data_IF_052200078997
#
_entry.id   IF_052200078997
#
_cell.length_a   1.000
_cell.length_b   1.000
_cell.length_c   1.000
_cell.angle_alpha   90.00
_cell.angle_beta   90.00
_cell.angle_gamma   90.00
#
_symmetry.space_group_name_H-M   'P 1'
#
loop_
_entity.id
_entity.type
_entity.pdbx_description
1 polymer ?
#
# COMPACT_ATOMS: atom_id res chain seq x y z
N UNK A 1 -9.61 -37.98 15.51
CA UNK A 1 -10.33 -38.52 14.02
C UNK A 1 -11.22 -37.66 13.41
N UNK A 2 -11.06 -37.59 12.24
CA UNK A 2 -11.83 -37.02 11.08
C UNK A 2 -13.38 -37.21 11.03
N UNK A 3 -13.55 -38.45 11.35
CA UNK A 3 -14.73 -39.22 11.08
C UNK A 3 -15.73 -38.60 11.60
N UNK A 4 -15.70 -38.68 12.88
CA UNK A 4 -16.34 -37.63 13.68
C UNK A 4 -16.93 -36.34 14.54
N UNK A 5 -16.28 -35.47 13.26
CA UNK A 5 -16.08 -34.53 13.52
C UNK A 5 -17.58 -33.82 13.07
N UNK A 6 -18.20 -33.21 13.73
CA UNK A 6 -19.40 -32.62 13.83
C UNK A 6 -19.85 -31.63 12.71
N UNK A 7 -18.95 -30.52 12.20
CA UNK A 7 -18.62 -29.85 11.01
C UNK A 7 -18.22 -30.64 9.93
N UNK A 8 -18.52 -31.89 9.42
CA UNK A 8 -17.72 -32.48 8.70
C UNK A 8 -18.23 -32.29 7.20
N UNK A 9 -19.33 -31.86 7.12
CA UNK A 9 -20.75 -32.02 6.19
C UNK A 9 -20.10 -30.07 5.48
N UNK A 10 -19.10 -29.64 6.20
CA UNK A 10 -18.35 -27.96 5.86
C UNK A 10 -17.14 -28.37 5.34
N UNK A 11 -17.07 -29.33 5.31
CA UNK A 11 -15.25 -30.08 5.10
C UNK A 11 -15.25 -29.81 3.79
N UNK A 12 -13.88 -30.05 3.33
CA UNK A 12 -13.10 -30.17 1.93
C UNK A 12 -14.07 -31.88 1.67
N UNK A 13 -14.45 -31.90 0.56
CA UNK A 13 -14.81 -33.38 -0.25
C UNK A 13 -13.62 -33.75 -0.64
N UNK A 14 -12.16 -33.40 -0.71
CA UNK A 14 -11.41 -33.95 -1.57
C UNK A 14 -10.72 -35.49 -0.46
N UNK A 15 -10.44 -36.48 -1.79
CA UNK A 15 -10.15 -37.51 -1.08
C UNK A 15 -9.30 -37.86 0.17
N UNK A 16 -7.74 -37.25 -0.65
CA UNK A 16 -6.46 -37.07 0.40
C UNK A 16 -6.94 -35.71 0.99
N UNK A 17 -7.66 -34.95 1.21
CA UNK A 17 -7.90 -33.63 2.43
C UNK A 17 -7.15 -32.46 1.74
N UNK A 18 -7.63 -31.42 2.01
CA UNK A 18 -7.17 -30.35 1.74
C UNK A 18 -5.34 -29.74 2.90
N UNK A 19 -4.39 -29.36 2.13
CA UNK A 19 -3.55 -29.12 2.63
C UNK A 19 -3.16 -27.63 2.41
N UNK A 20 -3.00 -26.95 3.91
CA UNK A 20 -2.76 -25.73 3.48
C UNK A 20 -1.53 -25.29 4.45
N UNK A 21 -0.59 -24.22 3.69
CA UNK A 21 0.60 -23.70 3.76
C UNK A 21 0.80 -22.61 4.58
N UNK A 22 1.01 -22.80 5.84
CA UNK A 22 0.85 -21.75 7.18
C UNK A 22 2.51 -20.75 7.00
N UNK A 23 2.49 -19.47 6.80
CA UNK A 23 4.07 -18.99 7.30
C UNK A 23 4.28 -19.17 8.66
N UNK A 24 5.61 -19.61 8.14
CA UNK A 24 6.90 -19.33 9.33
C UNK A 24 6.67 -18.59 10.23
N UNK A 25 6.14 -17.04 10.12
CA UNK A 25 5.82 -16.45 10.82
C UNK A 25 4.45 -15.86 10.97
N UNK A 26 3.73 -16.56 11.38
CA UNK A 26 1.90 -16.42 11.17
C UNK A 26 1.65 -15.60 12.91
N UNK A 27 2.74 -16.72 13.67
CA UNK A 27 2.58 -16.15 15.21
C UNK A 27 2.82 -14.63 15.16
N UNK A 28 3.69 -13.85 14.45
CA UNK A 28 3.78 -12.72 14.42
C UNK A 28 2.83 -11.54 13.57
N UNK A 29 2.69 -12.33 12.33
CA UNK A 29 1.54 -11.50 11.79
C UNK A 29 0.27 -11.65 12.38
N UNK A 30 -0.35 -12.55 13.40
CA UNK A 30 -1.46 -12.76 14.20
C UNK A 30 -1.18 -11.46 15.07
N UNK A 31 -0.37 -11.65 15.81
CA UNK A 31 0.09 -10.24 16.36
C UNK A 31 0.26 -8.94 16.06
N UNK A 32 0.80 -8.38 15.03
CA UNK A 32 0.97 -7.37 14.47
C UNK A 32 -0.95 -6.64 13.81
N UNK A 33 -1.42 -8.09 12.82
CA UNK A 33 -3.07 -7.65 12.87
C UNK A 33 -3.59 -7.20 13.88
N UNK A 34 -3.32 -7.50 15.59
CA UNK A 34 -4.06 -7.43 16.90
C UNK A 34 -3.79 -6.03 16.81
N UNK A 35 -2.55 -5.78 16.67
CA UNK A 35 -2.11 -4.05 16.92
C UNK A 35 -2.47 -3.29 15.78
N UNK A 36 -2.39 -3.64 14.74
CA UNK A 36 -3.30 -2.96 13.43
C UNK A 36 -4.45 -2.63 14.21
N UNK A 37 -5.61 -3.51 14.60
CA UNK A 37 -6.84 -3.07 14.94
C UNK A 37 -7.27 -2.11 15.99
N UNK A 38 -6.08 -1.59 16.92
CA UNK A 38 -6.09 -0.83 17.86
C UNK A 38 -6.58 0.86 16.99
N UNK A 39 -7.36 1.48 17.72
CA UNK A 39 -7.47 2.71 17.58
C UNK A 39 -6.28 3.77 17.21
N UNK A 40 -5.66 3.52 18.26
CA UNK A 40 -3.85 4.07 18.03
C UNK A 40 -3.54 3.88 16.69
N UNK A 41 -3.06 2.69 16.70
CA UNK A 41 -2.63 2.26 15.15
C UNK A 41 -3.05 3.25 13.97
N UNK A 42 -4.47 2.74 13.95
CA UNK A 42 -5.00 3.36 12.85
C UNK A 42 -4.90 4.82 12.97
N UNK A 43 -5.36 5.30 13.89
CA UNK A 43 -4.66 6.95 13.54
C UNK A 43 -3.30 7.36 13.16
N UNK A 44 -2.40 6.55 13.53
CA UNK A 44 -1.16 6.64 13.42
C UNK A 44 -0.98 6.08 11.74
N UNK A 45 -1.92 5.35 11.29
CA UNK A 45 -1.42 4.55 10.21
C UNK A 45 -2.56 5.37 8.91
N UNK A 46 -3.29 6.52 9.24
CA UNK A 46 -4.02 7.08 8.14
C UNK A 46 -3.24 8.09 7.91
N UNK A 47 -2.26 8.57 8.52
CA UNK A 47 -1.14 9.85 7.94
C UNK A 47 -0.04 9.13 6.89
N UNK A 48 -0.20 7.63 7.07
CA UNK A 48 0.52 7.45 5.25
C UNK A 48 -0.55 7.74 4.28
N UNK A 49 -1.40 8.34 3.86
CA UNK A 49 -2.01 8.45 2.73
C UNK A 49 -1.60 9.27 2.24
N UNK A 50 -1.23 10.78 2.93
CA UNK A 50 -0.43 11.36 2.67
C UNK A 50 0.79 11.39 1.52
N UNK A 51 1.50 10.71 2.41
CA UNK A 51 2.96 10.07 1.56
C UNK A 51 2.47 9.08 0.52
N UNK A 52 1.57 8.13 0.46
CA UNK A 52 1.43 7.25 -0.83
C UNK A 52 0.72 8.18 -1.49
N UNK A 53 -0.13 9.29 -1.69
CA UNK A 53 -0.57 10.11 -2.52
C UNK A 53 0.62 11.04 -2.99
N UNK A 54 1.63 11.47 -2.74
CA UNK A 54 2.64 12.21 -3.09
C UNK A 54 3.45 11.46 -4.07
N UNK A 55 3.73 10.22 -3.42
CA UNK A 55 4.21 8.82 -4.40
C UNK A 55 3.61 8.55 -6.35
N UNK A 56 2.05 8.49 -5.54
CA UNK A 56 1.48 8.54 -7.02
C UNK A 56 1.41 9.43 -7.70
N UNK A 57 1.44 10.60 -7.26
CA UNK A 57 1.51 11.85 -8.10
C UNK A 57 3.22 11.45 -8.83
N UNK A 58 4.34 11.60 -8.58
CA UNK A 58 5.42 11.49 -8.77
C UNK A 58 5.35 10.55 -9.96
N UNK A 59 4.99 9.22 -9.81
CA UNK A 59 4.71 8.00 -10.31
C UNK A 59 3.94 8.72 -11.54
N UNK A 60 2.32 9.06 -11.60
CA UNK A 60 2.10 9.69 -12.79
C UNK A 60 2.60 10.32 -13.68
N UNK A 61 3.61 11.21 -12.73
CA UNK A 61 4.43 12.18 -13.92
C UNK A 61 6.08 12.10 -14.71
N UNK A 62 6.08 10.61 -14.24
CA UNK A 62 7.75 10.23 -15.10
C UNK A 62 8.61 9.21 -13.76
N UNK A 63 8.43 9.25 -12.56
CA UNK A 63 9.50 9.52 -11.77
C UNK A 63 9.74 8.12 -11.75
N UNK A 64 9.32 6.99 -12.61
CA UNK A 64 9.95 5.45 -12.47
C UNK A 64 10.93 5.26 -13.98
N UNK A 65 10.44 6.30 -14.44
CA UNK A 65 11.69 6.52 -15.43
C UNK A 65 12.43 7.37 -15.62
N UNK A 66 13.81 7.00 -14.87
CA UNK A 66 14.67 7.55 -15.63
C UNK A 66 15.29 7.59 -17.28
N UNK A 67 15.22 9.27 -16.77
CA UNK A 67 15.85 9.31 -18.19
C UNK A 67 17.72 9.78 -18.37
N UNK A 68 17.93 9.70 -17.37
CA UNK A 68 19.37 9.84 -17.25
C UNK A 68 19.85 9.14 -16.44
N UNK A 69 21.22 8.82 -16.95
CA UNK A 69 22.03 7.98 -15.86
C UNK A 69 23.12 8.14 -15.08
N UNK A 70 22.20 8.05 -13.84
CA UNK A 70 23.78 8.44 -12.57
C UNK A 70 22.60 9.43 -11.84
N UNK A 71 22.41 8.93 -10.58
CA UNK A 71 22.03 9.13 -9.26
C UNK A 71 21.32 10.77 -9.28
N UNK A 72 22.65 11.60 -9.18
CA UNK A 72 22.30 13.18 -9.55
C UNK A 72 21.43 13.62 -10.04
N UNK A 73 21.45 13.31 -11.36
CA UNK A 73 20.91 13.63 -12.57
C UNK A 73 19.46 13.01 -12.83
N UNK A 74 19.46 11.89 -12.33
CA UNK A 74 17.76 11.43 -11.91
C UNK A 74 17.06 12.25 -10.86
N UNK A 75 17.95 12.90 -9.90
CA UNK A 75 17.24 13.14 -8.85
C UNK A 75 16.77 14.49 -9.48
N UNK A 76 17.78 15.18 -10.27
CA UNK A 76 17.26 16.53 -10.72
C UNK A 76 16.20 16.41 -11.31
N UNK A 77 15.97 15.12 -12.48
CA UNK A 77 14.57 15.16 -12.94
C UNK A 77 13.66 15.02 -12.13
N UNK A 78 13.84 13.99 -11.22
CA UNK A 78 12.20 14.24 -10.44
C UNK A 78 12.13 14.81 -9.73
N UNK A 79 12.68 16.38 -9.04
CA UNK A 79 12.78 17.39 -8.84
C UNK A 79 12.05 18.09 -9.37
N UNK A 80 12.08 18.05 -10.81
CA UNK A 80 11.81 19.22 -11.92
C UNK A 80 9.84 18.79 -12.00
N UNK A 81 10.02 17.52 -12.21
CA UNK A 81 8.66 16.44 -12.17
C UNK A 81 7.90 17.05 -10.83
N UNK A 82 8.38 16.96 -10.02
CA UNK A 82 7.54 17.47 -8.43
C UNK A 82 7.31 18.85 -8.66
N UNK A 83 8.26 19.52 -9.00
CA UNK A 83 8.14 21.11 -9.30
C UNK A 83 6.89 21.35 -9.89
N UNK A 84 6.88 20.98 -11.57
CA UNK A 84 5.95 21.00 -12.51
C UNK A 84 4.47 20.72 -12.37
N UNK A 85 4.47 19.54 -11.18
CA UNK A 85 3.15 19.22 -10.43
C UNK A 85 2.82 19.96 -9.68
N UNK A 86 3.54 20.80 -8.29
CA UNK A 86 3.03 21.08 -7.49
C UNK A 86 2.53 23.08 -8.47
N UNK A 87 3.46 23.07 -9.45
CA UNK A 87 2.84 24.62 -10.04
C UNK A 87 1.54 24.46 -10.88
N UNK A 88 1.31 23.53 -11.87
CA UNK A 88 -0.21 22.94 -12.03
C UNK A 88 -1.10 22.86 -10.61
N UNK A 89 -0.84 22.04 -9.53
CA UNK A 89 -1.95 22.25 -8.65
C UNK A 89 -2.61 23.58 -7.85
N UNK A 90 -1.21 24.45 -7.96
CA UNK A 90 -1.22 25.70 -7.45
C UNK A 90 -2.40 26.35 -7.89
N UNK A 91 -1.80 26.46 -9.26
CA UNK A 91 -3.19 27.01 -10.20
C UNK A 91 -4.66 26.17 -10.58
N UNK A 92 -4.72 25.06 -10.41
CA UNK A 92 -6.09 24.79 -10.33
C UNK A 92 -6.81 25.18 -8.96
N UNK A 93 -5.95 24.90 -7.64
CA UNK A 93 -6.53 25.48 -6.66
C UNK A 93 -6.42 26.71 -6.07
N UNK A 94 -5.75 27.80 -6.98
CA UNK A 94 -5.73 29.25 -7.01
C UNK A 94 -7.14 29.58 -7.67
N UNK A 95 -7.60 28.88 -8.63
CA UNK A 95 -8.54 29.33 -10.13
C UNK A 95 -9.98 28.62 -8.94
N UNK A 96 -9.95 27.59 -7.98
CA UNK A 96 -11.25 27.04 -7.55
C UNK A 96 -11.80 27.94 -6.22
N UNK A 97 -10.49 29.04 -5.28
CA UNK A 97 -10.56 29.99 -4.33
C UNK A 97 -10.79 31.49 -4.93
N UNK A 98 -11.08 31.68 -5.89
CA UNK A 98 -11.52 32.81 -6.73
C UNK A 98 -12.46 32.63 -7.34
N UNK A 99 -13.62 31.82 -6.97
CA UNK A 99 -14.75 31.84 -8.08
C UNK A 99 -15.84 31.82 -7.08
#
# INVERSE_FOLDING_TARGET
DCAACPSRTECTRAKVGRTISVHPYEPEMAAERKKQDTAEFKEFYAQRSDGERVKGHMTRHGARNARHIGIFKVWCQETLEALNFNIKAFARLSAATTG
#
